data_IF_592610258984
#
_entry.id   IF_592610258984
#
_cell.length_a   1.000
_cell.length_b   1.000
_cell.length_c   1.000
_cell.angle_alpha   90.00
_cell.angle_beta   90.00
_cell.angle_gamma   90.00
#
_symmetry.space_group_name_H-M   'P 1'
#
loop_
_entity.id
_entity.type
_entity.pdbx_description
1 polymer ?
#
# COMPACT_ATOMS: atom_id res chain seq x y z
N UNK A 1 10.31 45.83 -11.95
CA UNK A 1 9.89 44.11 -11.37
C UNK A 1 11.31 43.83 -11.09
N UNK A 2 10.90 43.75 -9.62
CA UNK A 2 12.71 42.87 -8.76
C UNK A 2 12.58 41.84 -9.30
N UNK A 3 13.94 41.16 -9.60
CA UNK A 3 14.06 39.77 -10.00
C UNK A 3 13.73 38.58 -8.64
N UNK A 4 13.83 39.74 -7.42
CA UNK A 4 12.85 38.78 -6.27
C UNK A 4 11.75 38.43 -6.83
N UNK A 5 10.77 39.32 -7.57
CA UNK A 5 9.27 39.27 -7.25
C UNK A 5 9.03 38.40 -8.46
N UNK A 6 9.84 38.21 -9.32
CA UNK A 6 9.75 37.10 -10.52
C UNK A 6 9.84 35.85 -9.96
N UNK A 7 10.70 35.64 -9.21
CA UNK A 7 11.28 34.43 -8.85
C UNK A 7 10.17 33.86 -7.61
N UNK A 8 9.64 34.78 -6.49
CA UNK A 8 8.41 34.50 -5.78
C UNK A 8 7.09 33.93 -6.86
N UNK A 9 7.40 35.03 -7.74
CA UNK A 9 5.85 34.52 -8.50
C UNK A 9 5.82 33.20 -9.18
N UNK A 10 7.00 32.81 -9.80
CA UNK A 10 7.08 31.67 -10.60
C UNK A 10 7.21 30.37 -9.32
N UNK A 11 7.57 30.67 -8.00
CA UNK A 11 7.75 29.66 -6.83
C UNK A 11 6.18 29.17 -6.87
N UNK A 12 5.12 30.74 -6.50
CA UNK A 12 3.69 30.71 -6.12
C UNK A 12 3.20 29.62 -7.55
N UNK A 13 3.57 29.65 -8.72
CA UNK A 13 2.91 28.87 -9.96
C UNK A 13 3.11 27.74 -10.22
N UNK A 14 4.25 27.53 -9.82
CA UNK A 14 5.14 26.01 -9.77
C UNK A 14 4.39 25.13 -8.82
N UNK A 15 4.22 26.13 -7.64
CA UNK A 15 3.11 25.16 -6.24
C UNK A 15 2.06 25.21 -6.68
N UNK A 16 1.46 26.03 -7.46
CA UNK A 16 0.08 25.69 -7.86
C UNK A 16 -0.46 24.47 -8.62
N UNK A 17 0.15 24.76 -9.85
CA UNK A 17 0.16 23.54 -11.07
C UNK A 17 0.76 22.35 -9.81
N UNK A 18 1.74 22.44 -8.95
CA UNK A 18 1.59 20.79 -8.86
C UNK A 18 0.85 20.29 -8.05
N UNK A 19 -0.02 21.38 -7.09
CA UNK A 19 -0.97 20.86 -6.16
C UNK A 19 -2.32 20.61 -7.26
N UNK A 20 -2.59 21.29 -8.18
CA UNK A 20 -4.09 21.07 -9.25
C UNK A 20 -3.14 19.54 -9.60
N UNK A 21 -2.23 19.19 -10.02
CA UNK A 21 -2.28 17.97 -10.57
C UNK A 21 -1.84 16.87 -9.78
N UNK A 22 -1.48 17.10 -8.49
CA UNK A 22 -1.92 16.33 -7.27
C UNK A 22 -3.05 15.83 -6.84
N UNK A 23 -4.15 17.18 -6.87
CA UNK A 23 -6.00 16.77 -7.01
C UNK A 23 -5.88 16.52 -7.93
N UNK A 24 -5.42 16.43 -9.16
CA UNK A 24 -6.23 15.40 -9.96
C UNK A 24 -5.74 14.05 -10.19
N UNK A 25 -4.52 13.48 -10.08
CA UNK A 25 -4.12 11.87 -9.56
C UNK A 25 -4.95 11.48 -8.31
N UNK A 26 -4.92 10.37 -8.62
CA UNK A 26 -5.42 8.77 -7.70
C UNK A 26 -4.15 8.84 -6.48
N UNK A 27 -4.78 8.57 -5.30
CA UNK A 27 -4.10 7.99 -4.37
C UNK A 27 -3.58 6.56 -4.33
N UNK A 28 -2.31 6.05 -4.57
CA UNK A 28 -1.90 4.52 -4.98
C UNK A 28 -1.57 3.98 -3.64
N UNK A 29 -2.13 3.07 -2.75
CA UNK A 29 -2.26 2.66 -1.44
C UNK A 29 -1.54 1.52 -2.07
N UNK A 30 -0.76 1.04 -1.25
CA UNK A 30 -0.07 -0.80 -0.36
C UNK A 30 -0.19 -1.10 0.54
N UNK A 31 -0.76 -2.17 0.77
CA UNK A 31 -0.77 -2.99 1.82
C UNK A 31 0.53 -2.96 1.88
N UNK A 32 0.50 -3.53 3.72
CA UNK A 32 1.90 -4.14 4.22
C UNK A 32 1.65 -5.62 3.55
N UNK A 33 1.42 -6.22 4.81
CA UNK A 33 1.25 -8.04 4.60
C UNK A 33 1.09 -8.22 3.80
N UNK A 34 1.61 -9.48 3.04
CA UNK A 34 1.88 -9.89 1.92
C UNK A 34 1.95 -9.07 0.37
N UNK A 35 2.53 -7.85 0.16
CA UNK A 35 2.65 -6.73 -0.56
C UNK A 35 3.82 -6.09 -0.37
N UNK A 36 4.14 -5.88 0.79
CA UNK A 36 5.77 -5.40 1.14
C UNK A 36 6.47 -6.28 2.07
N UNK A 37 5.81 -6.71 3.01
CA UNK A 37 6.08 -7.56 4.25
C UNK A 37 6.01 -9.13 3.95
N UNK A 38 7.03 -9.97 3.96
CA UNK A 38 6.49 -11.52 4.30
C UNK A 38 5.87 -11.69 5.16
N UNK A 39 4.25 -11.66 5.68
CA UNK A 39 4.05 -11.99 6.95
C UNK A 39 4.34 -13.73 7.01
N UNK A 40 4.26 -14.38 6.11
CA UNK A 40 4.11 -16.13 6.09
C UNK A 40 5.70 -16.31 6.53
N UNK A 41 7.03 -15.95 5.82
CA UNK A 41 8.36 -15.82 6.24
C UNK A 41 8.45 -14.90 7.82
N UNK A 42 7.48 -14.27 7.83
CA UNK A 42 7.38 -13.72 9.33
C UNK A 42 7.14 -14.78 10.15
N UNK A 43 6.36 -15.55 10.20
CA UNK A 43 5.68 -16.98 10.95
C UNK A 43 6.74 -18.06 10.60
N UNK A 44 6.65 -18.65 9.71
CA UNK A 44 7.99 -19.71 9.53
C UNK A 44 9.28 -20.00 10.25
N UNK A 45 9.22 -18.13 10.62
CA UNK A 45 10.82 -17.76 11.32
C UNK A 45 10.54 -17.84 12.99
N UNK A 46 9.10 -17.51 13.37
CA UNK A 46 8.77 -17.53 14.50
C UNK A 46 8.56 -18.63 15.10
N UNK A 47 8.42 -19.70 14.20
CA UNK A 47 8.24 -21.42 14.28
C UNK A 47 8.77 -22.56 14.32
N UNK A 48 10.48 -21.88 13.74
CA UNK A 48 11.48 -22.52 13.17
C UNK A 48 11.14 -23.70 12.01
N UNK A 49 10.07 -23.14 11.35
CA UNK A 49 9.76 -24.04 9.87
C UNK A 49 10.20 -23.69 8.57
N UNK A 50 10.24 -24.53 7.90
CA UNK A 50 10.73 -24.19 6.64
C UNK A 50 9.53 -23.75 5.83
N UNK A 51 8.56 -24.35 5.91
CA UNK A 51 7.16 -23.71 4.97
C UNK A 51 5.93 -23.98 6.36
N UNK A 52 5.27 -22.71 6.38
CA UNK A 52 3.60 -23.06 7.24
C UNK A 52 3.03 -23.83 7.16
N UNK A 53 3.36 -24.26 5.89
CA UNK A 53 2.47 -25.60 6.03
C UNK A 53 2.68 -27.05 6.76
N UNK A 54 3.68 -26.45 7.02
CA UNK A 54 4.65 -27.54 7.96
C UNK A 54 2.87 -28.00 9.30
N UNK A 55 2.84 -26.29 9.80
CA UNK A 55 2.44 -25.81 11.26
C UNK A 55 0.76 -26.56 10.57
N UNK A 56 -0.34 -26.67 9.37
CA UNK A 56 -0.87 -26.57 9.32
C UNK A 56 -1.45 -28.80 9.28
N UNK A 57 -0.33 -29.28 9.68
CA UNK A 57 -0.19 -30.90 9.76
C UNK A 57 -1.22 -32.15 10.40
N UNK A 58 -1.45 -31.18 11.33
CA UNK A 58 -1.76 -31.63 12.67
C UNK A 58 -3.64 -30.57 12.56
N UNK A 59 -4.89 -31.52 11.88
CA UNK A 59 -5.91 -30.92 11.68
C UNK A 59 -6.50 -30.66 12.67
N UNK A 60 -6.54 -31.35 13.32
CA UNK A 60 -6.79 -30.72 15.32
C UNK A 60 -7.03 -29.44 15.74
N UNK A 61 -5.45 -29.07 15.39
CA UNK A 61 -5.19 -27.62 15.82
C UNK A 61 -5.68 -26.18 15.09
N UNK A 62 -6.33 -25.28 15.96
CA UNK A 62 -6.85 -24.13 14.93
C UNK A 62 -5.75 -23.09 14.90
N UNK A 63 -4.49 -23.60 13.55
CA UNK A 63 -3.29 -22.57 13.84
C UNK A 63 -3.51 -21.23 13.75
N UNK A 64 -4.07 -20.71 13.04
CA UNK A 64 -4.74 -19.40 12.80
C UNK A 64 -4.48 -18.89 14.07
N UNK A 65 -5.77 -18.95 15.48
CA UNK A 65 -5.83 -18.88 16.54
C UNK A 65 -4.37 -19.12 17.25
N UNK A 66 -4.12 -19.85 17.49
CA UNK A 66 -2.82 -20.15 17.90
C UNK A 66 -1.23 -19.31 17.35
N UNK A 67 -1.17 -18.78 16.42
CA UNK A 67 -0.41 -17.81 15.81
C UNK A 67 -0.84 -16.41 16.35
N UNK A 68 -2.39 -16.30 16.49
CA UNK A 68 -2.64 -14.76 17.01
C UNK A 68 -2.27 -14.82 18.14
N UNK A 69 -2.30 -15.58 19.24
CA UNK A 69 -2.52 -15.58 20.54
C UNK A 69 -0.50 -15.45 20.69
N UNK A 70 -0.03 -16.20 19.64
CA UNK A 70 1.87 -15.92 20.36
C UNK A 70 2.17 -14.43 19.48
N UNK A 71 1.68 -14.27 18.26
CA UNK A 71 2.03 -12.86 18.08
C UNK A 71 1.41 -11.30 18.52
N UNK A 72 0.20 -11.45 19.10
CA UNK A 72 -0.40 -10.68 20.30
C UNK A 72 0.45 -9.72 21.39
N UNK A 73 0.74 -8.43 21.53
CA UNK A 73 1.29 -7.89 22.01
C UNK A 73 2.76 -7.98 22.29
N UNK A 74 3.02 -8.40 20.83
CA UNK A 74 4.46 -8.57 20.29
C UNK A 74 5.06 -7.77 19.47
N UNK A 75 6.62 -7.71 19.18
CA UNK A 75 6.84 -6.86 18.20
C UNK A 75 7.39 -7.47 16.96
N UNK A 76 5.94 -8.48 16.81
CA UNK A 76 6.23 -9.40 15.81
C UNK A 76 6.04 -8.78 14.25
N UNK A 77 5.18 -7.89 14.16
CA UNK A 77 5.17 -6.67 12.74
C UNK A 77 6.20 -6.35 12.57
N UNK A 78 7.17 -5.70 13.59
CA UNK A 78 8.66 -5.23 13.30
C UNK A 78 9.89 -5.74 12.73
N UNK A 79 9.56 -7.25 12.73
CA UNK A 79 10.30 -8.14 12.91
C UNK A 79 10.27 -9.14 11.13
N UNK A 80 8.94 -8.42 10.63
CA UNK A 80 9.39 -8.89 9.25
C UNK A 80 9.84 -8.95 8.05
N UNK A 81 10.21 -9.94 7.66
CA UNK A 81 11.13 -9.58 6.20
C UNK A 81 10.45 -8.74 5.36
N UNK A 82 11.34 -7.76 4.56
CA UNK A 82 10.73 -7.33 3.63
C UNK A 82 10.60 -8.29 2.18
N UNK A 83 9.85 -8.24 1.01
CA UNK A 83 9.95 -8.66 0.29
C UNK A 83 11.06 -8.37 -0.91
N UNK A 84 11.65 -8.89 -1.56
CA UNK A 84 12.07 -8.61 -2.55
C UNK A 84 12.06 -7.94 -3.47
N UNK A 85 10.77 -8.22 -4.01
CA UNK A 85 10.22 -7.17 -4.95
C UNK A 85 9.64 -5.94 -4.58
N UNK A 86 9.55 -5.39 -3.28
CA UNK A 86 8.62 -4.83 -2.56
C UNK A 86 9.90 -3.35 -3.08
N UNK A 87 10.94 -3.40 -3.31
CA UNK A 87 11.25 -1.62 -3.71
C UNK A 87 10.95 -1.48 -5.44
N UNK A 88 11.19 -2.42 -5.94
CA UNK A 88 10.99 -2.52 -7.43
C UNK A 88 9.20 -2.25 -7.56
N UNK A 89 8.24 -2.80 -6.63
CA UNK A 89 6.64 -2.60 -6.42
C UNK A 89 6.49 -0.94 -6.37
N UNK A 90 7.60 -0.48 -5.09
CA UNK A 90 7.02 1.20 -4.73
C UNK A 90 7.90 2.10 -6.02
N UNK A 91 8.94 1.62 -7.04
CA UNK A 91 9.56 2.34 -8.13
C UNK A 91 8.32 2.61 -9.09
N UNK A 92 7.61 1.25 -9.26
CA UNK A 92 6.49 1.70 -10.44
C UNK A 92 5.64 2.09 -10.01
N UNK A 93 4.79 1.99 -8.76
CA UNK A 93 4.34 3.20 -8.36
C UNK A 93 4.70 4.72 -8.01
N UNK A 94 5.80 4.91 -7.72
CA UNK A 94 6.35 6.44 -7.77
C UNK A 94 6.45 7.24 -9.37
N UNK A 95 7.22 5.59 -9.86
CA UNK A 95 7.20 6.24 -11.57
C UNK A 95 5.64 7.01 -12.30
N UNK A 96 4.21 6.13 -11.81
CA UNK A 96 3.15 6.50 -12.05
C UNK A 96 2.49 7.85 -11.68
N UNK A 97 2.67 7.81 -10.30
CA UNK A 97 2.04 9.00 -9.39
C UNK A 97 3.44 10.60 -9.57
N UNK A 98 4.41 10.49 -10.32
CA UNK A 98 5.29 11.67 -10.15
C UNK A 98 5.76 11.38 -8.59
N UNK A 99 6.08 10.56 -7.88
CA UNK A 99 7.30 10.14 -6.71
C UNK A 99 6.62 10.07 -5.46
N UNK A 100 4.96 9.48 -5.61
CA UNK A 100 4.30 9.43 -4.37
C UNK A 100 3.87 7.86 -4.00
N UNK A 101 3.71 7.49 -2.94
CA UNK A 101 2.73 6.45 -2.37
C UNK A 101 2.19 6.63 -1.01
N UNK A 102 1.62 5.83 -1.10
CA UNK A 102 0.63 6.06 0.48
C UNK A 102 1.03 4.18 0.82
N UNK A 103 0.76 4.14 2.25
CA UNK A 103 -0.20 2.91 2.91
C UNK A 103 -0.98 3.05 3.48
N UNK A 104 -2.25 1.61 3.11
CA UNK A 104 -2.67 1.64 3.51
C UNK A 104 -3.09 -0.23 4.09
N UNK A 105 -3.37 -0.15 5.82
CA UNK A 105 -2.82 -1.65 6.03
C UNK A 105 -4.02 -1.92 7.22
N UNK A 106 -4.16 -2.77 7.79
CA UNK A 106 -5.15 -3.32 8.91
C UNK A 106 -4.12 -3.90 9.81
N UNK A 107 -4.69 -3.64 10.92
CA UNK A 107 -3.64 -3.64 12.49
C UNK A 107 -4.74 -5.03 12.65
N UNK A 108 -3.41 -6.23 13.50
CA UNK A 108 -4.16 -7.42 14.06
C UNK A 108 -5.37 -7.08 15.07
N UNK A 109 -6.22 -7.62 14.80
CA UNK A 109 -7.52 -7.63 15.64
C UNK A 109 -7.48 -8.58 16.45
N UNK A 110 -7.92 -7.54 18.10
CA UNK A 110 -7.79 -7.85 19.13
C UNK A 110 -5.77 -7.51 19.78
N UNK A 111 -5.56 -6.27 18.47
CA UNK A 111 -4.05 -6.04 18.82
C UNK A 111 -3.80 -4.87 18.51
N UNK A 112 -4.95 -4.07 18.40
CA UNK A 112 -4.71 -2.84 17.29
C UNK A 112 -3.47 -1.69 17.35
N UNK A 113 -3.56 -1.32 18.77
CA UNK A 113 -2.98 -0.13 18.97
C UNK A 113 -0.98 -0.49 19.01
N UNK A 114 -0.94 -2.26 19.37
CA UNK A 114 0.51 -2.46 19.56
C UNK A 114 1.13 -3.42 17.89
N UNK A 115 0.28 -4.03 17.39
CA UNK A 115 0.44 -3.92 15.52
C UNK A 115 0.38 -2.78 14.87
N UNK A 116 -0.33 -1.88 14.98
CA UNK A 116 -0.28 -0.42 14.42
C UNK A 116 1.16 0.36 14.55
N UNK A 117 1.37 0.17 15.86
CA UNK A 117 2.81 0.48 16.19
C UNK A 117 3.71 -0.41 15.20
N UNK A 118 3.62 -1.35 15.93
CA UNK A 118 5.25 -2.04 15.11
C UNK A 118 4.87 -2.07 13.73
N UNK A 119 4.11 -2.07 13.07
CA UNK A 119 3.96 -1.80 11.74
C UNK A 119 4.21 -0.89 11.23
N UNK A 120 4.22 0.91 11.88
CA UNK A 120 4.90 1.61 11.60
C UNK A 120 6.29 1.71 11.99
N UNK A 121 6.65 1.41 12.90
CA UNK A 121 8.57 0.80 12.70
C UNK A 121 8.54 0.48 11.83
N UNK A 122 8.18 -0.90 11.75
CA UNK A 122 8.52 -1.34 10.10
C UNK A 122 9.13 -0.90 9.15
N UNK A 123 7.87 -0.19 8.59
CA UNK A 123 7.68 0.78 7.29
C UNK A 123 8.96 2.11 7.34
N UNK A 124 9.05 2.43 8.29
CA UNK A 124 10.12 3.37 8.87
C UNK A 124 11.61 2.99 8.55
N UNK A 125 11.70 1.81 9.13
CA UNK A 125 13.05 0.93 9.04
C UNK A 125 13.15 0.65 7.57
N UNK A 126 12.23 -0.14 6.63
CA UNK A 126 12.33 -0.76 5.35
C UNK A 126 12.33 -0.29 4.46
N UNK A 127 11.21 0.72 4.39
CA UNK A 127 10.61 1.82 3.01
C UNK A 127 10.83 3.14 2.65
N UNK A 128 11.45 3.53 1.74
CA UNK A 128 11.35 5.19 1.51
C UNK A 128 9.96 5.49 2.25
N UNK A 129 10.44 6.84 2.55
CA UNK A 129 9.08 8.03 3.34
C UNK A 129 7.75 7.82 2.69
N UNK A 130 6.82 6.78 2.90
CA UNK A 130 5.24 7.11 2.56
C UNK A 130 4.85 8.18 2.47
N UNK A 131 4.37 9.19 1.69
CA UNK A 131 2.93 9.81 1.82
C UNK A 131 2.48 10.07 2.98
N UNK A 132 2.05 9.24 3.44
CA UNK A 132 0.71 9.23 4.55
C UNK A 132 0.86 7.23 5.05
N UNK A 133 0.37 7.07 5.81
CA UNK A 133 0.43 5.98 6.51
C UNK A 133 -0.87 5.70 7.28
N UNK A 134 -1.76 4.80 6.72
CA UNK A 134 -3.14 4.76 7.34
C UNK A 134 -3.20 3.35 8.22
N UNK A 135 -3.19 3.08 9.06
CA UNK A 135 -2.93 1.47 9.91
C UNK A 135 -4.81 1.05 10.05
N UNK A 136 -5.93 0.70 9.80
CA UNK A 136 -7.09 0.79 9.30
C UNK A 136 -8.00 -0.50 9.39
N UNK A 137 -8.88 -0.84 9.78
CA UNK A 137 -9.83 -2.10 9.39
C UNK A 137 -11.16 -1.66 8.42
N UNK A 138 -10.68 -0.68 7.70
CA UNK A 138 -12.24 -0.15 6.84
C UNK A 138 -10.93 0.92 6.08
N UNK A 139 -10.20 -0.32 5.32
CA UNK A 139 -9.55 0.63 4.16
C UNK A 139 -10.71 0.87 2.93
N UNK A 140 -11.35 0.66 3.00
CA UNK A 140 -12.43 0.91 1.78
C UNK A 140 -13.07 2.51 2.34
N UNK A 141 -12.92 3.48 3.19
CA UNK A 141 -13.30 4.17 3.44
C UNK A 141 -12.32 5.46 2.69
N UNK A 142 -11.11 5.19 2.38
CA UNK A 142 -10.09 5.37 1.24
C UNK A 142 -10.45 5.62 0.13
N UNK A 143 -11.37 5.07 -0.62
CA UNK A 143 -11.45 4.17 -1.99
C UNK A 143 -11.69 5.73 -3.22
N UNK A 144 -12.26 6.37 -2.51
CA UNK A 144 -12.30 7.50 -3.69
C UNK A 144 -11.90 9.03 -3.24
N UNK A 145 -11.16 9.64 -3.39
CA UNK A 145 -10.71 10.81 -3.51
C UNK A 145 -11.80 12.22 -3.27
N UNK A 146 -11.42 13.56 -2.69
CA UNK A 146 -12.12 14.24 -2.77
C UNK A 146 -12.90 15.01 -3.93
N UNK A 147 -12.25 14.85 -5.14
CA UNK A 147 -12.39 15.10 -6.36
C UNK A 147 -13.22 14.33 -6.98
N UNK A 148 -13.96 12.85 -6.46
CA UNK A 148 -14.32 11.61 -6.81
C UNK A 148 -13.34 10.65 -7.67
N UNK A 149 -12.33 10.91 -7.60
CA UNK A 149 -11.23 10.07 -8.69
C UNK A 149 -11.18 8.64 -7.66
N UNK A 150 -11.48 7.34 -8.70
CA UNK A 150 -11.22 6.66 -7.80
C UNK A 150 -9.70 6.18 -7.18
N UNK A 151 -9.17 5.97 -6.04
CA UNK A 151 -8.10 5.88 -5.57
C UNK A 151 -7.79 4.61 -5.73
N UNK A 152 -6.37 4.06 -5.89
CA UNK A 152 -6.30 2.06 -6.64
C UNK A 152 -5.50 1.86 -4.63
N UNK A 153 -5.84 0.46 -4.83
CA UNK A 153 -5.63 -0.13 -3.60
C UNK A 153 -4.85 -1.43 -4.38
N UNK A 154 -3.38 -1.24 -3.99
CA UNK A 154 -2.83 -3.30 -4.23
C UNK A 154 -2.59 -3.92 -2.81
N UNK A 155 -3.27 -4.93 -2.99
CA UNK A 155 -3.45 -5.60 -1.54
C UNK A 155 -3.41 -7.25 -2.02
N UNK A 156 -3.20 -8.01 -1.02
CA UNK A 156 -3.07 -9.50 -1.32
C UNK A 156 -4.56 -9.92 -1.16
N UNK A 157 -5.47 -9.41 -0.64
CA UNK A 157 -6.47 -10.13 0.13
C UNK A 157 -7.82 -9.87 -0.72
N UNK A 158 -8.20 -10.70 -1.35
CA UNK A 158 -9.73 -10.56 -2.60
C UNK A 158 -10.87 -9.90 -1.60
N UNK A 159 -11.37 -10.00 -0.58
CA UNK A 159 -11.84 -9.16 0.27
C UNK A 159 -11.74 -7.32 0.04
N UNK A 160 -10.40 -7.33 0.48
CA UNK A 160 -9.97 -6.03 0.99
C UNK A 160 -10.64 -5.69 -0.68
N UNK A 161 -9.72 -6.21 -1.66
CA UNK A 161 -10.16 -5.58 -3.24
C UNK A 161 -11.88 -5.16 -3.65
N UNK A 162 -12.33 -6.38 -2.88
CA UNK A 162 -13.92 -6.27 -3.17
C UNK A 162 -14.76 -5.32 -2.92
N UNK A 163 -14.43 -4.64 -1.34
CA UNK A 163 -14.66 -4.01 -0.41
C UNK A 163 -14.19 -2.60 -0.87
N UNK A 164 -13.06 -2.53 -1.83
CA UNK A 164 -12.47 -1.33 -1.84
C UNK A 164 -13.34 -0.82 -3.00
N UNK A 165 -13.61 -2.08 -4.37
CA UNK A 165 -14.02 -1.76 -5.53
C UNK A 165 -15.71 -1.23 -5.28
N UNK A 166 -16.72 -2.08 -4.38
CA UNK A 166 -17.52 -1.82 -4.14
C UNK A 166 -17.58 -0.02 -3.60
N UNK A 167 -16.84 0.21 -3.14
CA UNK A 167 -16.71 1.93 -2.51
C UNK A 167 -16.32 2.79 -3.86
N UNK A 168 -16.27 2.19 -4.94
CA UNK A 168 -15.86 3.06 -5.98
C UNK A 168 -14.78 3.42 -6.62
N UNK A 169 -13.70 2.50 -5.66
CA UNK A 169 -12.07 2.50 -5.91
C UNK A 169 -12.04 1.58 -6.85
N UNK A 170 -10.44 1.67 -7.32
CA UNK A 170 -9.96 0.78 -8.43
C UNK A 170 -8.57 -0.11 -7.46
N UNK A 171 -9.18 -1.80 -7.80
CA UNK A 171 -8.62 -2.77 -6.65
C UNK A 171 -7.69 -3.47 -7.81
N UNK A 172 -6.23 -3.37 -7.22
CA UNK A 172 -5.31 -4.66 -7.91
C UNK A 172 -4.96 -5.73 -6.74
N UNK A 173 -5.60 -6.87 -7.07
CA UNK A 173 -4.89 -8.26 -6.28
C UNK A 173 -3.64 -7.97 -6.67
N UNK A 174 -2.82 -8.14 -5.64
CA UNK A 174 -1.22 -8.82 -5.51
C UNK A 174 -0.77 -9.55 -4.67
N UNK A 175 -0.09 -10.43 -4.71
CA UNK A 175 0.42 -11.26 -3.85
C UNK A 175 1.98 -11.49 -3.87
N UNK A 176 2.73 -10.70 -3.38
CA UNK A 176 4.24 -10.53 -3.70
C UNK A 176 5.23 -11.88 -3.98
N UNK A 177 4.71 -13.04 -2.91
CA UNK A 177 5.42 -14.41 -3.13
C UNK A 177 5.04 -15.21 -4.29
N UNK A 178 4.01 -14.91 -5.04
CA UNK A 178 3.44 -15.73 -6.21
C UNK A 178 3.25 -15.24 -7.80
N UNK A 179 2.81 -13.20 -7.20
CA UNK A 179 2.81 -12.49 -8.81
C UNK A 179 3.64 -11.98 -8.99
N UNK A 180 3.93 -11.37 -10.50
CA UNK A 180 5.44 -10.60 -10.73
C UNK A 180 4.51 -9.40 -10.54
N UNK A 181 5.22 -8.60 -10.37
CA UNK A 181 5.28 -6.82 -10.06
C UNK A 181 4.81 -6.33 -11.53
N UNK A 182 4.27 -6.95 -12.36
CA UNK A 182 3.90 -6.59 -14.20
C UNK A 182 2.86 -6.78 -13.87
N UNK A 183 1.96 -7.40 -13.11
CA UNK A 183 0.51 -7.49 -12.57
C UNK A 183 -0.01 -5.63 -12.12
N UNK A 184 0.69 -5.04 -11.57
CA UNK A 184 0.56 -3.92 -10.63
C UNK A 184 0.80 -2.72 -11.73
N UNK A 185 1.83 -3.08 -12.63
CA UNK A 185 2.25 -2.67 -13.67
C UNK A 185 0.47 -2.19 -14.55
N UNK A 186 0.59 -3.48 -14.99
CA UNK A 186 -0.78 -3.35 -16.01
C UNK A 186 -1.83 -2.81 -15.59
N UNK A 187 -2.04 -2.99 -14.12
CA UNK A 187 -3.22 -2.07 -13.54
C UNK A 187 -3.37 -1.49 -13.49
N UNK A 188 -1.82 -0.53 -13.55
CA UNK A 188 -1.80 1.27 -13.41
C UNK A 188 -1.91 1.64 -14.86
N UNK A 189 -1.89 1.01 -15.71
CA UNK A 189 -1.86 1.08 -17.32
C UNK A 189 -3.45 0.97 -17.31
N UNK A 190 -4.06 0.21 -17.07
CA UNK A 190 -5.54 0.01 -17.22
C UNK A 190 -6.12 1.15 -16.83
N UNK A 191 -6.07 1.31 -15.16
CA UNK A 191 -6.34 2.44 -14.77
C UNK A 191 -5.90 4.08 -15.28
N UNK A 192 -5.01 4.15 -15.78
CA UNK A 192 -5.00 5.60 -16.33
C UNK A 192 -5.56 5.51 -18.26
N UNK A 193 -5.86 4.22 -18.74
CA UNK A 193 -6.47 4.36 -19.50
C UNK A 193 -8.36 4.44 -19.67
N UNK A 194 -8.24 3.87 -18.21
CA UNK A 194 -9.91 4.39 -18.13
C UNK A 194 -10.35 5.57 -17.04
N UNK A 195 -9.63 5.98 -16.62
CA UNK A 195 -9.64 7.36 -15.80
C UNK A 195 -9.26 8.56 -16.20
N UNK A 196 -7.79 8.21 -16.69
CA UNK A 196 -6.96 9.31 -16.77
C UNK A 196 -7.11 9.63 -18.73
N UNK A 197 -7.36 9.12 -19.56
CA UNK A 197 -7.72 9.46 -20.94
C UNK A 197 -8.49 10.44 -21.65
N UNK A 198 -7.70 11.14 -22.06
CA UNK A 198 -8.49 12.87 -22.21
C UNK A 198 -7.93 13.80 -21.31
N UNK A 199 -7.00 13.95 -20.17
CA UNK A 199 -6.62 14.74 -19.50
C UNK A 199 -5.11 15.09 -20.20
N UNK A 200 -4.50 14.22 -21.29
CA UNK A 200 -3.23 14.33 -21.70
C UNK A 200 -3.47 15.35 -22.42
N UNK A 201 -4.67 15.68 -23.36
CA UNK A 201 -4.85 16.78 -24.92
C UNK A 201 -5.36 17.92 -24.43
N UNK A 202 -4.89 18.44 -22.80
CA UNK A 202 -4.91 19.57 -22.56
C UNK A 202 -4.28 20.57 -22.05
N UNK A 203 -2.98 19.73 -22.40
CA UNK A 203 -1.87 20.50 -21.64
C UNK A 203 -0.91 21.15 -23.00
N UNK A 204 -1.20 20.69 -24.17
CA UNK A 204 -0.46 21.35 -24.78
C UNK A 204 -1.32 22.78 -25.57
#
# INVERSE_FOLDING_TARGET
>A
MRLSEISRTIDIYNKRLYNENMESMPTVYLDMDGVLADFFGGIEKLYGVQHWKELTSDKTKDLKTEVIKKITGTNFFETLPKFNTADQLIKIVTDFTGGIYSINTSPLRGDNKNSAYYKKVWIGKNLPKPQEIIVTGRKESYAMNPNKLPNILVDDRPINIQRWTGRGGYGILYQANRDSVDKVKNGLEEYKKKYMAGKDEAAE
#
